data_IF_341507298578
#
_entry.id   IF_341507298578
#
_cell.length_a   1.000
_cell.length_b   1.000
_cell.length_c   1.000
_cell.angle_alpha   90.00
_cell.angle_beta   90.00
_cell.angle_gamma   90.00
#
_symmetry.space_group_name_H-M   'P 1'
#
loop_
_entity.id
_entity.type
_entity.pdbx_description
1 polymer ?
#
# COMPACT_ATOMS: atom_id res chain seq x y z
N UNK A 1 -34.95 -5.05 13.29
CA UNK A 1 -34.28 -4.72 12.23
C UNK A 1 -33.44 -3.97 12.75
N UNK A 2 -31.79 -4.33 13.16
CA UNK A 2 -31.33 -3.33 13.36
C UNK A 2 -30.45 -2.45 12.13
N UNK A 3 -30.63 -1.24 12.34
CA UNK A 3 -30.03 -0.38 11.57
C UNK A 3 -28.53 -0.38 11.65
N UNK A 4 -28.09 -1.05 10.36
CA UNK A 4 -26.57 -0.76 10.69
C UNK A 4 -26.01 0.92 10.16
N UNK A 5 -25.91 1.36 11.27
CA UNK A 5 -24.97 2.80 11.01
C UNK A 5 -24.00 2.47 10.36
N UNK A 6 -23.89 3.32 9.51
CA UNK A 6 -23.10 3.33 8.38
C UNK A 6 -22.02 4.26 8.75
N UNK A 7 -20.67 3.69 8.25
CA UNK A 7 -19.55 4.58 8.76
C UNK A 7 -19.22 5.44 8.21
N UNK A 8 -19.61 6.47 8.57
CA UNK A 8 -19.23 7.98 8.26
C UNK A 8 -17.96 8.84 8.45
N UNK A 9 -17.09 9.44 7.38
CA UNK A 9 -16.46 10.44 7.07
C UNK A 9 -15.96 10.89 8.64
N UNK A 10 -15.14 11.04 9.20
CA UNK A 10 -15.03 11.85 10.63
C UNK A 10 -14.57 13.14 10.00
N UNK A 11 -14.84 14.33 10.40
CA UNK A 11 -13.68 15.27 10.16
C UNK A 11 -13.05 15.36 11.83
N UNK A 12 -11.41 15.64 11.21
CA UNK A 12 -10.67 15.96 12.53
C UNK A 12 -10.19 17.32 12.52
N UNK A 13 -10.42 17.40 14.19
CA UNK A 13 -9.46 19.06 14.25
C UNK A 13 -7.94 18.84 14.00
N UNK A 14 -7.19 20.40 13.82
CA UNK A 14 -5.56 20.45 13.59
C UNK A 14 -5.01 19.61 15.33
N UNK A 15 -5.91 19.56 16.59
CA UNK A 15 -5.40 18.89 17.62
C UNK A 15 -5.78 17.61 17.60
N UNK A 16 -7.13 17.04 16.87
CA UNK A 16 -6.80 15.38 17.12
C UNK A 16 -5.96 15.15 16.42
N UNK A 17 -6.04 15.75 15.10
CA UNK A 17 -4.92 14.95 13.61
C UNK A 17 -3.61 14.85 14.64
N UNK A 18 -3.18 15.79 15.41
CA UNK A 18 -1.96 15.21 16.22
C UNK A 18 -1.66 13.83 17.19
N UNK A 19 -2.95 14.00 18.22
CA UNK A 19 -2.61 13.27 19.27
C UNK A 19 -3.26 11.82 17.88
N UNK A 20 -4.16 12.01 17.32
CA UNK A 20 -3.87 10.28 16.73
C UNK A 20 -3.00 9.91 16.16
N UNK A 21 -2.20 10.98 15.08
CA UNK A 21 -0.76 10.50 14.40
C UNK A 21 0.42 10.53 15.54
N UNK A 22 0.46 10.74 16.95
CA UNK A 22 1.20 10.30 18.03
C UNK A 22 0.46 8.97 18.53
N UNK A 23 -0.47 8.98 19.07
CA UNK A 23 -0.71 7.13 19.22
C UNK A 23 -0.59 6.33 18.52
N UNK A 24 -0.06 6.39 16.74
CA UNK A 24 -0.33 5.28 15.98
C UNK A 24 1.69 5.06 15.69
N UNK A 25 2.13 6.07 16.27
CA UNK A 25 3.67 6.15 15.53
C UNK A 25 4.37 4.89 16.04
N UNK A 26 4.43 4.70 17.25
CA UNK A 26 4.98 3.20 17.48
C UNK A 26 4.57 1.91 17.36
N UNK A 27 3.35 2.23 16.54
CA UNK A 27 2.27 0.74 16.41
C UNK A 27 3.35 -0.67 15.32
N UNK A 28 4.19 -0.44 15.07
CA UNK A 28 5.28 -0.66 13.89
C UNK A 28 5.11 -0.97 12.65
N UNK A 29 6.30 -1.07 11.54
CA UNK A 29 5.75 -1.17 10.47
C UNK A 29 4.53 -1.69 10.11
N UNK A 30 4.45 -2.71 10.17
CA UNK A 30 2.77 -3.55 9.57
C UNK A 30 2.03 -2.86 9.40
N UNK A 31 2.03 -2.63 10.69
CA UNK A 31 0.88 -1.07 11.26
C UNK A 31 0.50 -0.01 10.23
N UNK A 32 1.60 0.55 9.79
CA UNK A 32 2.11 1.47 9.26
C UNK A 32 2.09 1.37 7.86
N UNK A 33 2.22 0.03 7.50
CA UNK A 33 1.63 -0.41 6.04
C UNK A 33 0.00 -0.54 6.15
N UNK A 34 -0.30 -1.37 6.84
CA UNK A 34 -1.70 -1.33 6.72
C UNK A 34 -2.35 -0.04 7.15
N UNK A 35 -1.73 1.06 7.52
CA UNK A 35 -2.81 2.44 7.26
C UNK A 35 -2.45 2.79 6.08
N UNK A 36 -1.38 3.11 5.33
CA UNK A 36 -0.99 3.42 4.29
C UNK A 36 -1.70 2.99 3.18
N UNK A 37 -1.77 1.42 3.12
CA UNK A 37 -2.80 0.64 1.89
C UNK A 37 -4.48 1.15 2.28
N UNK A 38 -4.50 0.86 3.09
CA UNK A 38 -5.96 1.24 3.58
C UNK A 38 -6.31 2.46 3.34
N UNK A 39 -6.03 3.79 3.58
CA UNK A 39 -5.94 4.96 3.02
C UNK A 39 -6.15 5.09 1.86
N UNK A 40 -4.59 4.81 0.85
CA UNK A 40 -4.96 5.26 -0.01
C UNK A 40 -5.91 4.68 -0.92
N UNK A 41 -6.01 3.14 -0.61
CA UNK A 41 -7.25 2.08 -1.50
C UNK A 41 -8.47 3.09 -0.99
N UNK A 42 -8.87 3.61 -0.03
CA UNK A 42 -9.92 3.98 0.19
C UNK A 42 -10.34 5.68 -0.44
N UNK A 43 -9.28 6.29 -0.59
CA UNK A 43 -8.72 7.61 -1.24
C UNK A 43 -9.20 7.49 -2.81
N UNK A 44 -8.62 5.94 -3.14
CA UNK A 44 -8.77 5.74 -4.79
C UNK A 44 -10.03 5.38 -5.05
N UNK A 45 -10.80 4.84 -4.09
CA UNK A 45 -12.12 3.93 -4.04
C UNK A 45 -13.25 5.15 -3.57
N UNK A 46 -13.14 7.05 -3.72
CA UNK A 46 -13.80 8.02 -2.73
C UNK A 46 -14.80 7.98 -3.77
N UNK A 47 -15.31 7.18 -5.07
CA UNK A 47 -16.45 8.05 -5.08
C UNK A 47 -18.11 6.66 -4.70
N UNK A 48 -17.68 6.15 -3.69
CA UNK A 48 -18.24 5.22 -3.22
C UNK A 48 -17.38 4.79 -1.72
N UNK A 49 -17.42 6.02 -1.18
CA UNK A 49 -16.57 6.66 0.26
C UNK A 49 -16.81 5.85 1.52
N UNK A 50 -18.28 6.10 1.75
CA UNK A 50 -18.49 5.46 2.68
C UNK A 50 -18.39 3.38 2.70
N UNK A 51 -18.82 3.12 1.58
CA UNK A 51 -18.32 1.84 1.45
C UNK A 51 -17.43 1.51 1.66
N UNK A 52 -16.33 1.94 0.85
CA UNK A 52 -14.87 1.78 1.08
C UNK A 52 -13.96 2.20 2.46
N UNK A 53 -15.01 2.95 3.29
CA UNK A 53 -14.70 3.14 4.86
C UNK A 53 -14.99 2.18 5.46
N UNK A 54 -15.82 1.60 5.32
CA UNK A 54 -16.63 0.45 5.79
C UNK A 54 -15.62 -0.84 5.66
N UNK A 55 -15.59 -0.85 4.57
CA UNK A 55 -14.97 -2.01 4.28
C UNK A 55 -12.92 -2.19 4.65
N UNK A 56 -12.74 -0.41 4.49
CA UNK A 56 -11.38 -0.39 5.70
C UNK A 56 -11.44 -0.66 7.05
N UNK A 57 -12.27 -0.60 7.87
CA UNK A 57 -12.77 -0.88 9.35
C UNK A 57 -12.95 -2.22 9.20
N UNK A 58 -13.70 -2.79 8.89
CA UNK A 58 -13.33 -4.89 8.40
C UNK A 58 -12.53 -5.43 8.15
N UNK A 59 -11.46 -4.93 7.26
CA UNK A 59 -10.11 -5.36 7.14
C UNK A 59 -9.08 -5.31 8.27
N UNK A 60 -9.02 -3.74 9.39
CA UNK A 60 -8.18 -3.56 10.08
C UNK A 60 -8.92 -4.45 11.23
N UNK A 61 -10.28 -4.38 11.55
CA UNK A 61 -10.87 -5.07 12.85
C UNK A 61 -9.93 -6.66 13.20
N UNK A 62 -9.66 -7.21 11.43
CA UNK A 62 -9.11 -8.65 11.17
C UNK A 62 -7.88 -8.85 11.37
N UNK A 63 -7.54 -7.53 10.85
CA UNK A 63 -6.05 -7.93 11.25
C UNK A 63 -5.24 -7.76 12.46
N UNK A 64 -6.12 -6.46 12.83
CA UNK A 64 -5.77 -6.43 14.67
C UNK A 64 -5.96 -6.64 15.10
N UNK A 65 -5.39 -7.59 16.10
CA UNK A 65 -5.50 -8.45 17.25
C UNK A 65 -6.38 -7.99 18.75
N UNK A 66 -6.35 -7.04 18.55
CA UNK A 66 -6.81 -5.85 19.65
C UNK A 66 -7.63 -4.71 19.38
N UNK A 67 -9.27 -4.84 19.89
CA UNK A 67 -10.45 -3.69 19.50
C UNK A 67 -10.03 -2.72 19.54
N UNK A 68 -9.35 -2.27 21.11
CA UNK A 68 -9.31 -0.75 20.75
C UNK A 68 -8.00 -0.07 19.99
N UNK A 69 -7.21 -0.91 19.48
CA UNK A 69 -6.18 -0.62 18.65
C UNK A 69 -6.55 -0.59 17.33
N UNK A 70 -7.29 -1.43 17.17
CA UNK A 70 -8.10 -1.21 15.16
C UNK A 70 -8.92 0.21 15.31
N UNK A 71 -9.36 0.67 16.62
CA UNK A 71 -10.29 1.77 16.73
C UNK A 71 -9.51 2.75 15.40
N UNK A 72 -8.44 3.08 16.70
CA UNK A 72 -7.18 4.20 16.31
C UNK A 72 -6.82 4.16 15.30
N UNK A 73 -6.10 2.95 14.89
CA UNK A 73 -5.37 2.68 13.60
C UNK A 73 -6.66 3.12 12.21
N UNK A 74 -8.16 2.23 12.44
CA UNK A 74 -8.96 3.34 11.29
C UNK A 74 -9.23 4.85 12.15
N UNK A 75 -8.98 5.41 12.82
CA UNK A 75 -9.15 6.50 13.07
C UNK A 75 -8.27 7.44 11.90
N UNK A 76 -6.92 6.99 12.47
CA UNK A 76 -5.75 7.32 11.61
C UNK A 76 -5.89 7.32 10.22
N UNK A 77 -5.73 6.17 9.50
CA UNK A 77 -6.07 6.47 8.23
C UNK A 77 -7.71 7.26 7.65
N UNK A 78 -8.36 7.70 8.85
CA UNK A 78 -8.83 8.68 8.13
C UNK A 78 -8.59 10.16 7.97
N UNK A 79 -7.73 10.15 9.10
CA UNK A 79 -6.92 11.33 8.91
C UNK A 79 -5.80 11.51 8.08
N UNK A 80 -5.64 10.22 7.31
CA UNK A 80 -4.48 10.33 6.11
C UNK A 80 -5.66 10.91 4.92
N UNK A 81 -6.84 9.93 4.85
CA UNK A 81 -8.06 10.64 3.92
C UNK A 81 -8.28 11.96 3.74
N UNK A 82 -8.06 12.61 5.13
CA UNK A 82 -8.33 13.55 5.18
C UNK A 82 -7.22 15.11 4.31
N UNK A 83 -6.34 14.08 4.56
CA UNK A 83 -4.88 14.99 3.82
C UNK A 83 -5.09 14.97 2.82
N UNK A 84 -5.50 13.65 2.31
CA UNK A 84 -5.62 13.55 0.84
C UNK A 84 -6.62 14.20 0.06
N UNK A 85 -7.66 14.50 0.56
CA UNK A 85 -8.52 15.00 0.22
C UNK A 85 -8.20 16.89 0.14
N UNK A 86 -6.91 17.17 1.16
CA UNK A 86 -7.14 18.49 1.18
C UNK A 86 -5.49 18.97 -0.08
N UNK A 87 -5.18 17.97 -0.14
CA UNK A 87 -3.57 17.76 -1.35
C UNK A 87 -3.33 16.71 -1.53
N UNK A 88 -3.86 17.16 -3.36
CA UNK A 88 -3.40 16.10 -3.97
C UNK A 88 -2.73 15.04 -4.25
N UNK A 89 -1.16 16.08 -3.88
CA UNK A 89 0.12 16.12 -3.75
C UNK A 89 0.90 14.82 -2.69
N UNK A 90 0.00 15.07 -1.81
CA UNK A 90 0.30 14.24 -0.63
C UNK A 90 -0.25 12.74 -0.78
N UNK A 91 -1.59 12.50 -1.40
CA UNK A 91 -1.92 11.49 -2.07
C UNK A 91 -0.98 10.59 -3.03
N UNK A 92 -0.72 11.14 -4.06
CA UNK A 92 0.43 10.61 -4.97
C UNK A 92 1.54 10.35 -4.14
N UNK A 93 2.18 11.01 -3.59
CA UNK A 93 3.38 10.67 -3.08
C UNK A 93 2.95 9.27 -1.95
N UNK A 94 2.28 8.66 -1.07
CA UNK A 94 1.43 7.78 -0.74
C UNK A 94 1.08 6.52 -1.37
N UNK A 95 0.63 7.19 -2.68
CA UNK A 95 0.33 5.86 -3.82
C UNK A 95 1.32 5.24 -4.12
N UNK A 96 2.59 6.25 -4.44
CA UNK A 96 3.53 5.63 -5.08
C UNK A 96 4.55 4.83 -3.50
N UNK A 97 4.56 5.39 -2.61
CA UNK A 97 4.63 4.66 -1.29
C UNK A 97 4.54 3.21 -1.30
N UNK A 98 2.73 3.36 -1.62
CA UNK A 98 1.90 1.88 -1.38
C UNK A 98 2.43 1.32 -2.13
N UNK A 99 3.05 1.45 -3.68
CA UNK A 99 3.37 0.57 -4.47
C UNK A 99 4.79 0.13 -4.46
N UNK A 100 5.20 0.94 -3.70
CA UNK A 100 6.66 0.31 -3.22
C UNK A 100 7.20 -0.93 -2.39
N UNK A 101 6.09 -0.39 -1.41
CA UNK A 101 5.28 -1.35 -0.05
C UNK A 101 5.12 -2.64 -0.57
N UNK A 102 4.24 -2.39 -1.32
CA UNK A 102 3.92 -3.33 -1.77
C UNK A 102 5.21 -4.23 -2.83
N UNK A 103 5.63 -3.87 -3.68
CA UNK A 103 6.77 -4.54 -4.31
C UNK A 103 7.29 -5.18 -3.51
N UNK A 104 7.94 -4.55 -2.08
CA UNK A 104 9.07 -5.16 -1.31
C UNK A 104 8.46 -6.22 -0.89
N UNK A 105 7.17 -6.14 -0.44
CA UNK A 105 6.29 -7.12 0.55
C UNK A 105 5.07 -7.57 -0.45
N UNK A 106 5.19 -8.40 -1.49
CA UNK A 106 4.04 -8.68 -2.15
C UNK A 106 2.95 -9.63 -1.26
N UNK A 107 3.12 -9.94 -0.01
CA UNK A 107 2.18 -10.07 0.96
C UNK A 107 1.05 -9.26 1.02
N UNK A 108 1.37 -7.45 1.69
CA UNK A 108 0.47 -6.69 1.31
C UNK A 108 -0.65 -6.67 0.29
N UNK A 109 0.07 -7.01 -0.99
CA UNK A 109 -0.92 -7.04 -1.91
C UNK A 109 -2.20 -7.94 -1.45
N UNK A 110 -2.54 -8.60 -0.74
CA UNK A 110 -3.60 -9.50 -0.30
C UNK A 110 -4.68 -8.60 0.58
N UNK A 111 -4.07 -7.23 1.18
CA UNK A 111 -4.95 -5.97 1.52
C UNK A 111 -5.52 -5.46 0.43
N UNK A 112 -5.04 -5.09 -0.91
CA UNK A 112 -5.34 -4.65 -2.27
C UNK A 112 -6.64 -5.82 -2.39
N UNK A 113 -6.67 -6.98 -2.76
CA UNK A 113 -7.50 -8.17 -3.00
C UNK A 113 -8.78 -7.78 -2.25
N UNK A 114 -8.44 -7.37 -0.61
CA UNK A 114 -9.33 -7.39 0.29
C UNK A 114 -10.33 -6.38 -0.03
N UNK A 115 -9.69 -5.03 -0.16
CA UNK A 115 -10.36 -3.75 -0.14
C UNK A 115 -10.91 -3.83 -1.65
N UNK A 116 -10.51 -4.09 -2.61
CA UNK A 116 -10.96 -4.10 -3.86
C UNK A 116 -11.71 -5.19 -4.81
N UNK A 117 -12.59 -5.91 -3.71
CA UNK A 117 -13.57 -6.82 -4.40
C UNK A 117 -14.57 -6.17 -5.70
N UNK A 118 -15.29 -7.70 -6.31
CA UNK A 118 -15.65 -7.63 -7.30
C UNK A 118 -15.36 -6.22 -8.62
N UNK A 119 -16.73 -6.07 -9.60
CA UNK A 119 -16.68 -5.96 -10.48
C UNK A 119 -16.80 -4.30 -10.67
N UNK A 120 -16.83 -3.51 -9.59
CA UNK A 120 -17.62 -2.19 -8.92
C UNK A 120 -15.83 -1.84 -9.20
N UNK A 121 -14.69 -2.58 -8.63
CA UNK A 121 -13.32 -2.20 -7.94
C UNK A 121 -12.98 -2.83 -9.20
N UNK A 122 -12.85 -3.39 -10.32
CA UNK A 122 -12.04 -4.19 -11.26
C UNK A 122 -10.95 -3.70 -11.80
N UNK A 123 -11.55 -1.91 -12.42
CA UNK A 123 -10.77 -1.11 -13.04
C UNK A 123 -9.59 -1.13 -12.30
N UNK A 124 -10.46 -0.63 -11.03
CA UNK A 124 -8.76 -0.11 -9.72
C UNK A 124 -7.88 -1.07 -9.49
N UNK A 125 -8.45 -2.26 -9.66
CA UNK A 125 -7.70 -3.05 -8.93
C UNK A 125 -6.95 -3.38 -10.61
N UNK A 126 -7.16 -3.55 -11.16
CA UNK A 126 -6.00 -3.62 -12.79
C UNK A 126 -5.10 -2.80 -12.36
N UNK A 127 -5.53 -1.12 -12.17
CA UNK A 127 -4.40 0.35 -12.15
C UNK A 127 -3.29 -0.62 -11.05
N UNK A 128 -3.59 -1.00 -10.15
CA UNK A 128 -2.36 -1.97 -8.75
C UNK A 128 -2.01 -2.64 -9.39
N UNK A 129 -2.62 -3.59 -9.92
CA UNK A 129 -1.83 -5.47 -11.03
C UNK A 129 -1.02 -4.71 -11.59
N UNK A 130 -1.46 -3.84 -12.39
CA UNK A 130 -0.71 -3.37 -13.61
C UNK A 130 1.03 -2.90 -13.34
N UNK A 131 0.64 -1.87 -12.15
CA UNK A 131 2.05 -1.24 -11.17
C UNK A 131 3.15 -2.33 -10.81
N UNK A 132 2.49 -3.18 -10.32
CA UNK A 132 2.84 -4.25 -9.81
C UNK A 132 3.51 -5.26 -10.56
N UNK A 133 3.02 -5.61 -11.67
CA UNK A 133 3.40 -6.75 -12.23
C UNK A 133 4.31 -6.31 -13.38
N UNK A 134 4.26 -5.11 -13.86
CA UNK A 134 5.19 -4.06 -14.66
C UNK A 134 6.66 -4.08 -13.59
N UNK A 135 6.60 -4.14 -12.49
CA UNK A 135 7.82 -3.68 -11.64
C UNK A 135 8.37 -5.15 -11.53
N UNK A 136 7.84 -5.69 -10.92
CA UNK A 136 8.41 -7.56 -10.85
C UNK A 136 8.70 -8.09 -12.43
N UNK A 137 8.26 -7.70 -13.48
CA UNK A 137 9.01 -8.06 -14.83
C UNK A 137 10.26 -7.31 -15.26
N UNK A 138 10.04 -6.04 -14.92
CA UNK A 138 11.55 -5.39 -15.01
C UNK A 138 12.68 -5.68 -14.10
N UNK A 139 12.05 -6.19 -12.72
CA UNK A 139 13.25 -6.60 -11.80
C UNK A 139 13.63 -7.84 -12.79
N UNK A 140 13.09 -9.19 -13.20
CA UNK A 140 13.44 -9.85 -13.83
C UNK A 140 14.16 -9.94 -14.69
N UNK A 141 13.80 -8.98 -15.53
CA UNK A 141 14.25 -8.93 -16.85
C UNK A 141 15.96 -8.26 -16.22
N UNK A 142 16.34 -7.43 -15.43
CA UNK A 142 16.93 -7.07 -15.14
C UNK A 142 17.89 -7.89 -14.67
N UNK A 143 17.93 -8.50 -13.85
CA UNK A 143 18.53 -10.00 -13.40
C UNK A 143 19.19 -10.72 -14.34
N UNK A 144 18.38 -11.06 -15.46
CA UNK A 144 18.38 -12.11 -16.71
C UNK A 144 19.56 -11.20 -17.55
N UNK A 145 19.82 -9.54 -17.70
CA UNK A 145 20.94 -9.11 -18.65
C UNK A 145 21.84 -9.16 -17.91
N UNK A 146 22.17 -8.54 -16.08
CA UNK A 146 23.18 -8.62 -15.47
C UNK A 146 23.74 -10.05 -15.35
N UNK A 147 22.87 -11.26 -15.18
CA UNK A 147 23.53 -12.31 -14.82
C UNK A 147 24.31 -12.53 -16.78
N UNK A 148 24.23 -12.14 -17.92
CA UNK A 148 24.63 -12.00 -19.05
C UNK A 148 26.04 -11.72 -19.41
N UNK A 149 25.87 -10.42 -18.21
CA UNK A 149 27.09 -9.49 -18.36
C UNK A 149 27.81 -9.65 -17.52
N UNK A 150 27.98 -10.38 -16.44
CA UNK A 150 28.42 -11.11 -15.60
C UNK A 150 29.34 -12.35 -15.76
N UNK A 151 28.45 -13.53 -16.62
CA UNK A 151 29.04 -14.31 -17.54
C UNK A 151 30.05 -13.35 -19.09
N UNK A 152 29.90 -12.69 -19.45
CA UNK A 152 30.82 -11.81 -20.48
C UNK A 152 31.76 -11.52 -19.85
N UNK A 153 31.91 -11.01 -18.90
CA UNK A 153 33.02 -10.40 -18.76
C UNK A 153 33.82 -11.24 -17.94
N UNK A 154 32.73 -12.63 -17.18
CA UNK A 154 33.91 -13.85 -16.77
C UNK A 154 34.86 -14.36 -17.96
N UNK A 155 34.61 -14.66 -18.87
CA UNK A 155 34.80 -15.01 -20.53
C UNK A 155 36.06 -13.88 -20.43
N UNK A 156 35.80 -12.96 -20.81
CA UNK A 156 36.78 -11.87 -21.11
C UNK A 156 37.99 -12.00 -20.27
N UNK A 157 37.44 -11.99 -18.93
CA UNK A 157 38.90 -12.14 -18.28
C UNK A 157 39.42 -13.54 -18.22
N UNK A 158 39.15 -14.61 -18.33
CA UNK A 158 39.84 -16.22 -18.47
C UNK A 158 40.46 -16.15 -19.80
N UNK A 159 39.94 -15.70 -21.03
CA UNK A 159 40.71 -15.50 -22.10
C UNK A 159 41.95 -14.49 -22.05
N UNK A 160 41.46 -13.45 -21.57
CA UNK A 160 43.12 -12.80 -21.34
C UNK A 160 44.36 -13.62 -19.99
N UNK A 161 43.46 -14.21 -18.72
CA UNK A 161 44.28 -15.23 -18.39
C UNK A 161 45.32 -16.29 -19.21
N UNK A 162 44.41 -16.43 -20.21
CA UNK A 162 45.13 -17.60 -20.88
C UNK A 162 46.30 -16.54 -21.63
N UNK A 163 45.95 -15.92 -22.22
CA UNK A 163 46.83 -14.87 -23.40
C UNK A 163 48.50 -14.36 -22.34
N UNK A 164 48.13 -14.24 -21.75
CA UNK A 164 49.78 -14.33 -20.30
C UNK A 164 50.12 -15.73 -20.21
N UNK A 165 50.09 -16.78 -20.74
CA UNK A 165 50.58 -18.33 -20.63
C UNK A 165 51.38 -18.58 -21.44
#
# INVERSE_FOLDING_TARGET
MSVKAGVEYRKFSFVETIIIRWKTRSLGADIDALILIVSVLVYMGRNALEQQLERAREIIQERVRLNAMAHIIFERAQVEIARYMADEELYIKARNKMFEEIIHNIQLYGIVLDMLPGEANASKLQIVRSVIQKAYDEEFMLNSEAKRLLEAQEKTNASLREADK
#
